data_IF_806043751507
#
_entry.id   IF_806043751507
#
_cell.length_a   1.000
_cell.length_b   1.000
_cell.length_c   1.000
_cell.angle_alpha   90.00
_cell.angle_beta   90.00
_cell.angle_gamma   90.00
#
_symmetry.space_group_name_H-M   'P 1'
#
loop_
_entity.id
_entity.type
_entity.pdbx_description
1 polymer ?
#
# COMPACT_ATOMS: atom_id res chain seq x y z
N UNK A 1 98.80 52.70 15.97
CA UNK A 1 98.52 52.48 14.87
C UNK A 1 97.20 52.41 15.29
N UNK A 2 96.03 52.94 14.56
CA UNK A 2 95.11 52.48 14.28
C UNK A 2 94.69 51.18 14.05
N UNK A 3 94.07 50.56 15.59
CA UNK A 3 94.46 48.83 15.44
C UNK A 3 93.38 48.50 14.70
N UNK A 4 93.60 47.72 13.86
CA UNK A 4 93.45 46.35 12.56
C UNK A 4 91.10 46.73 12.88
N UNK A 5 90.90 46.59 13.86
CA UNK A 5 89.62 46.87 14.42
C UNK A 5 88.67 47.91 14.08
N UNK A 6 89.79 49.26 14.11
CA UNK A 6 89.28 50.43 13.81
C UNK A 6 88.86 50.48 12.20
N UNK A 7 89.27 50.28 11.53
CA UNK A 7 89.19 49.86 9.70
C UNK A 7 88.45 48.82 10.12
N UNK A 8 87.79 47.89 10.96
CA UNK A 8 86.87 46.30 10.35
C UNK A 8 85.71 47.96 10.79
N UNK A 9 85.68 47.83 12.09
CA UNK A 9 84.43 49.24 12.51
C UNK A 9 84.33 49.94 11.26
N UNK A 10 84.99 50.64 10.70
CA UNK A 10 84.63 51.97 9.64
C UNK A 10 83.99 51.40 8.60
N UNK A 11 84.32 49.83 7.71
CA UNK A 11 83.65 48.85 6.92
C UNK A 11 82.38 48.50 7.26
N UNK A 12 82.61 48.53 8.71
CA UNK A 12 80.91 47.83 9.30
C UNK A 12 79.64 48.83 9.31
N UNK A 13 80.66 50.09 9.12
CA UNK A 13 79.70 51.04 9.51
C UNK A 13 78.98 51.59 7.95
N UNK A 14 80.24 51.90 6.95
CA UNK A 14 79.97 52.11 5.51
C UNK A 14 78.86 50.44 5.05
N UNK A 15 79.04 49.12 5.75
CA UNK A 15 78.34 47.97 4.83
C UNK A 15 76.85 48.44 5.26
N UNK A 16 76.99 48.35 6.95
CA UNK A 16 75.22 48.83 7.03
C UNK A 16 74.56 49.99 7.02
N UNK A 17 75.66 51.08 5.97
CA UNK A 17 74.57 52.13 5.55
C UNK A 17 74.05 51.71 4.11
N UNK A 18 75.38 51.09 3.59
CA UNK A 18 74.60 50.71 2.09
C UNK A 18 73.58 49.42 2.34
N UNK A 19 73.19 48.50 3.50
CA UNK A 19 72.82 48.09 3.63
C UNK A 19 70.98 48.64 3.77
N UNK A 20 71.06 49.71 4.48
CA UNK A 20 70.36 50.41 4.89
C UNK A 20 69.50 51.75 3.93
N UNK A 21 70.26 51.96 2.71
CA UNK A 21 70.06 52.82 1.39
C UNK A 21 69.53 51.84 0.29
N UNK A 22 69.98 50.74 0.25
CA UNK A 22 69.89 49.35 -0.39
C UNK A 22 68.18 48.71 -0.32
N UNK A 23 67.39 49.15 0.69
CA UNK A 23 66.49 48.60 1.56
C UNK A 23 66.71 47.03 1.97
N UNK A 24 67.88 46.39 2.07
CA UNK A 24 68.41 44.98 2.72
C UNK A 24 67.09 44.63 3.95
N UNK A 25 67.33 45.75 4.62
CA UNK A 25 66.40 45.55 5.76
C UNK A 25 64.83 45.64 5.50
N UNK A 26 64.30 46.34 4.46
CA UNK A 26 62.77 45.83 4.02
C UNK A 26 62.24 44.71 3.15
N UNK A 27 63.75 44.24 2.72
CA UNK A 27 63.34 42.71 1.92
C UNK A 27 63.54 41.87 3.00
N UNK A 28 64.11 41.79 4.16
CA UNK A 28 63.77 40.83 5.14
C UNK A 28 62.27 41.06 5.83
N UNK A 29 61.86 41.98 6.09
CA UNK A 29 60.52 42.50 6.55
C UNK A 29 59.67 41.96 5.58
N UNK A 30 59.77 42.11 5.00
CA UNK A 30 58.71 41.72 3.51
C UNK A 30 58.59 40.40 3.37
N UNK A 31 60.28 39.94 3.66
CA UNK A 31 60.01 38.44 3.50
C UNK A 31 59.67 37.68 4.54
N UNK A 32 59.80 38.06 5.95
CA UNK A 32 58.68 37.82 6.85
C UNK A 32 57.13 37.40 7.06
N UNK A 33 56.84 39.25 6.28
CA UNK A 33 55.57 39.77 6.54
C UNK A 33 54.88 38.22 5.08
N UNK A 34 55.29 38.55 3.92
CA UNK A 34 55.30 37.13 2.76
C UNK A 34 54.88 35.56 3.58
N UNK A 35 55.99 35.43 3.94
CA UNK A 35 55.77 34.20 4.65
C UNK A 35 54.35 34.28 5.68
N UNK A 36 53.91 35.10 6.76
CA UNK A 36 53.48 35.17 7.01
C UNK A 36 52.22 35.24 6.88
N UNK A 37 51.78 36.21 5.69
CA UNK A 37 50.40 36.28 4.98
C UNK A 37 50.46 34.58 3.84
N UNK A 38 51.46 34.35 3.52
CA UNK A 38 50.97 33.06 3.55
C UNK A 38 50.60 31.46 4.29
N UNK A 39 51.45 31.77 4.79
CA UNK A 39 50.83 30.97 6.14
C UNK A 39 49.43 31.18 6.93
N UNK A 40 49.12 32.29 6.93
CA UNK A 40 47.55 33.24 7.54
C UNK A 40 46.69 32.20 6.46
N UNK A 41 46.95 32.78 4.92
CA UNK A 41 46.29 32.44 3.88
C UNK A 41 45.80 30.98 3.69
N UNK A 42 46.90 29.87 3.63
CA UNK A 42 47.17 28.85 3.99
C UNK A 42 46.19 27.92 5.29
N UNK A 43 46.09 28.45 6.48
CA UNK A 43 45.17 28.22 7.76
C UNK A 43 43.78 28.55 7.30
N UNK A 44 43.62 30.07 6.88
CA UNK A 44 42.53 30.18 6.26
C UNK A 44 41.69 29.36 5.73
N UNK A 45 42.45 29.10 4.40
CA UNK A 45 41.85 27.97 3.72
C UNK A 45 41.49 26.62 3.90
N UNK A 46 42.54 26.20 4.74
CA UNK A 46 42.82 25.21 5.05
C UNK A 46 41.15 25.05 6.41
N UNK A 47 40.91 26.15 7.33
CA UNK A 47 40.11 26.16 8.31
C UNK A 47 38.28 26.07 7.41
N UNK A 48 38.76 26.79 6.27
CA UNK A 48 36.96 26.95 5.41
C UNK A 48 37.16 26.00 4.50
N UNK A 49 38.15 24.88 4.11
CA UNK A 49 37.77 23.51 3.71
C UNK A 49 37.60 22.51 4.71
N UNK A 50 38.07 22.64 6.04
CA UNK A 50 37.20 21.64 6.81
C UNK A 50 35.97 22.28 7.20
N UNK A 51 35.63 23.67 6.97
CA UNK A 51 34.05 23.70 7.46
C UNK A 51 33.08 23.32 6.67
N UNK A 52 33.62 23.64 5.47
CA UNK A 52 32.66 22.85 4.27
C UNK A 52 32.62 21.30 4.02
N UNK A 53 33.42 20.34 4.24
CA UNK A 53 34.01 19.00 4.57
C UNK A 53 32.70 18.70 5.65
N UNK A 54 33.01 19.21 6.61
CA UNK A 54 31.76 19.23 8.00
C UNK A 54 30.58 19.42 7.64
N UNK A 55 30.10 20.76 6.78
CA UNK A 55 28.72 20.85 6.73
C UNK A 55 28.29 20.06 5.54
N UNK A 56 29.02 19.29 4.84
CA UNK A 56 28.64 18.52 3.88
C UNK A 56 28.22 16.83 4.09
N UNK A 57 29.57 16.34 5.05
CA UNK A 57 29.05 15.49 5.46
C UNK A 57 28.15 15.42 6.72
N UNK A 58 27.97 16.38 6.94
CA UNK A 58 26.37 16.55 8.10
C UNK A 58 25.17 16.69 7.21
N UNK A 59 25.40 17.30 5.47
CA UNK A 59 24.02 16.94 4.91
C UNK A 59 24.03 15.65 4.32
N UNK A 60 24.95 15.24 3.76
CA UNK A 60 24.73 13.40 3.63
C UNK A 60 24.55 12.93 4.93
N UNK A 61 24.85 12.64 6.05
CA UNK A 61 24.34 11.84 7.16
C UNK A 61 22.60 12.58 7.51
N UNK A 62 22.54 13.71 7.11
CA UNK A 62 20.89 13.70 7.57
C UNK A 62 20.11 13.46 6.40
N UNK A 63 20.71 13.39 5.32
CA UNK A 63 19.54 12.87 3.70
C UNK A 63 19.50 11.80 3.65
N UNK A 64 20.86 11.07 4.78
CA UNK A 64 20.73 9.35 4.56
C UNK A 64 19.75 9.19 5.62
N UNK A 65 19.69 9.53 6.96
CA UNK A 65 18.59 9.51 7.96
C UNK A 65 17.29 9.90 7.27
N UNK A 66 17.18 10.65 6.26
CA UNK A 66 15.74 11.16 5.91
C UNK A 66 15.55 10.23 4.77
N UNK A 67 16.38 9.55 3.70
CA UNK A 67 16.20 8.26 2.67
C UNK A 67 15.86 6.86 3.33
N UNK A 68 16.66 6.84 4.47
CA UNK A 68 16.28 5.76 5.17
C UNK A 68 15.07 5.54 5.96
N UNK A 69 14.46 6.44 6.81
CA UNK A 69 13.62 6.61 7.09
C UNK A 69 12.06 6.94 6.19
N UNK A 70 12.56 7.64 4.93
CA UNK A 70 11.76 7.54 3.90
C UNK A 70 10.93 6.05 3.23
N UNK A 71 12.35 5.35 3.13
CA UNK A 71 12.02 3.64 2.63
C UNK A 71 11.06 2.92 4.21
N UNK A 72 11.66 2.83 5.00
CA UNK A 72 11.05 2.19 6.02
C UNK A 72 9.78 2.77 5.80
N UNK A 73 9.13 3.90 5.73
CA UNK A 73 7.69 4.54 5.45
C UNK A 73 6.87 3.80 4.64
N UNK A 74 7.88 3.80 3.18
CA UNK A 74 6.89 3.26 1.66
C UNK A 74 7.05 1.45 2.31
N UNK A 75 7.85 0.79 2.87
CA UNK A 75 7.86 -0.65 3.24
C UNK A 75 6.80 -0.86 4.05
N UNK A 76 6.42 0.03 5.10
CA UNK A 76 5.66 -0.09 5.91
C UNK A 76 4.53 0.31 5.89
N UNK A 77 4.35 0.99 4.77
CA UNK A 77 2.40 1.55 4.18
C UNK A 77 2.21 0.06 3.30
N UNK A 78 3.47 0.08 2.46
CA UNK A 78 3.04 -0.99 1.26
C UNK A 78 2.57 -1.99 2.32
N UNK A 79 3.26 -2.88 2.98
CA UNK A 79 2.60 -3.85 4.16
C UNK A 79 1.40 -3.30 4.60
N UNK A 80 1.25 -2.90 4.82
CA UNK A 80 -0.32 -2.53 5.79
C UNK A 80 -1.44 -2.03 4.11
N UNK A 81 -0.95 -1.55 2.83
CA UNK A 81 -2.20 -1.49 1.99
C UNK A 81 -2.22 -3.38 1.36
N UNK A 82 -1.19 -3.87 1.70
CA UNK A 82 -1.39 -5.39 1.32
C UNK A 82 -2.18 -5.95 2.36
N UNK A 83 -2.38 -5.98 3.53
CA UNK A 83 -2.99 -6.50 4.41
C UNK A 83 -4.11 -5.89 4.85
N UNK A 84 -4.63 -4.95 4.21
CA UNK A 84 -5.81 -4.25 4.05
C UNK A 84 -6.47 -4.90 3.07
N UNK A 85 -5.79 -4.84 1.96
CA UNK A 85 -6.30 -5.34 0.15
C UNK A 85 -6.40 -6.73 0.45
N UNK A 86 -5.41 -7.71 1.14
CA UNK A 86 -5.73 -9.47 1.44
C UNK A 86 -6.84 -9.30 2.15
N UNK A 87 -7.38 -8.82 3.46
CA UNK A 87 -8.34 -8.77 4.51
C UNK A 87 -10.11 -8.59 3.40
N UNK A 88 -9.87 -7.38 2.64
CA UNK A 88 -11.09 -6.67 1.75
C UNK A 88 -11.22 -7.83 0.99
N UNK A 89 -10.45 -8.56 0.22
CA UNK A 89 -10.37 -9.26 -0.54
C UNK A 89 -11.03 -10.49 -0.16
N UNK A 90 -10.20 -10.79 0.98
CA UNK A 90 -10.92 -12.37 1.75
C UNK A 90 -12.54 -11.96 2.12
N UNK A 91 -12.65 -11.07 2.83
CA UNK A 91 -14.03 -10.51 3.22
C UNK A 91 -15.38 -10.53 2.15
N UNK A 92 -14.63 -10.25 1.04
CA UNK A 92 -15.69 -9.96 -0.46
C UNK A 92 -15.45 -11.39 -1.15
N UNK A 93 -14.82 -12.35 -1.54
CA UNK A 93 -14.98 -13.57 -1.41
C UNK A 93 -15.80 -14.55 -0.16
N UNK A 94 -15.49 -14.12 1.43
CA UNK A 94 -16.53 -14.90 1.44
C UNK A 94 -18.06 -14.85 1.89
N UNK A 95 -18.07 -13.19 1.40
CA UNK A 95 -19.58 -12.56 1.00
C UNK A 95 -20.05 -13.24 -0.08
N UNK A 96 -19.19 -13.20 -1.48
CA UNK A 96 -19.29 -13.61 -2.24
C UNK A 96 -19.85 -15.53 -2.53
N UNK A 97 -19.12 -15.87 -1.59
CA UNK A 97 -19.50 -17.50 -1.39
C UNK A 97 -20.98 -17.57 -0.88
N UNK A 98 -21.03 -17.12 0.77
CA UNK A 98 -22.25 -16.97 1.35
C UNK A 98 -23.53 -16.77 0.50
N UNK A 99 -23.32 -15.53 -0.65
CA UNK A 99 -24.69 -15.20 -1.14
C UNK A 99 -25.00 -15.98 -2.62
N UNK A 100 -23.84 -17.11 -3.06
CA UNK A 100 -24.13 -17.61 -4.53
C UNK A 100 -24.86 -19.37 -3.47
N UNK A 101 -23.67 -19.96 -2.00
CA UNK A 101 -24.48 -20.65 -1.73
C UNK A 101 -25.69 -20.60 -0.98
N UNK A 102 -26.36 -19.66 -0.82
CA UNK A 102 -27.44 -19.20 -0.18
C UNK A 102 -28.84 -19.70 -1.18
N UNK A 103 -28.09 -18.62 -2.53
CA UNK A 103 -28.95 -18.45 -4.02
C UNK A 103 -29.06 -19.84 -4.42
N UNK A 104 -28.03 -21.05 -4.62
CA UNK A 104 -27.50 -22.28 -5.03
C UNK A 104 -29.03 -23.29 -4.32
N UNK A 105 -28.71 -22.81 -2.62
CA UNK A 105 -30.20 -23.77 -1.56
C UNK A 105 -31.00 -22.99 -1.74
N UNK A 106 -31.43 -21.90 -2.38
CA UNK A 106 -33.34 -21.48 -2.32
C UNK A 106 -33.54 -22.02 -3.46
N UNK A 107 -32.58 -22.34 -4.70
CA UNK A 107 -33.03 -22.85 -6.07
C UNK A 107 -33.06 -24.20 -5.99
N UNK A 108 -31.99 -25.19 -5.22
CA UNK A 108 -32.77 -26.63 -4.46
C UNK A 108 -33.84 -26.48 -4.29
N UNK A 109 -34.12 -25.60 -2.99
CA UNK A 109 -35.39 -25.75 -2.28
C UNK A 109 -36.56 -25.71 -3.27
N UNK A 110 -36.98 -24.31 -4.41
CA UNK A 110 -37.55 -24.40 -4.88
C UNK A 110 -38.00 -25.48 -6.20
N UNK A 111 -36.58 -26.01 -6.44
CA UNK A 111 -36.72 -27.06 -7.72
C UNK A 111 -37.71 -28.38 -6.51
N UNK A 112 -37.08 -28.54 -5.60
CA UNK A 112 -37.66 -29.56 -5.14
C UNK A 112 -39.20 -29.52 -4.80
N UNK A 113 -39.89 -28.45 -4.39
CA UNK A 113 -40.59 -28.16 -3.97
C UNK A 113 -41.84 -28.23 -5.43
N UNK A 114 -41.51 -27.59 -6.63
CA UNK A 114 -41.81 -28.20 -7.99
C UNK A 114 -41.62 -29.44 -8.30
N UNK A 115 -40.80 -30.25 -8.08
CA UNK A 115 -41.15 -31.42 -8.38
C UNK A 115 -41.64 -32.33 -7.72
N UNK A 116 -42.14 -32.15 -6.38
CA UNK A 116 -43.30 -32.57 -5.08
C UNK A 116 -44.23 -32.30 -5.93
N UNK A 117 -44.83 -31.39 -5.97
CA UNK A 117 -45.90 -30.72 -6.82
C UNK A 117 -46.40 -31.63 -8.18
N UNK A 118 -45.36 -31.90 -8.85
CA UNK A 118 -45.82 -32.40 -10.01
C UNK A 118 -46.22 -33.80 -9.73
N UNK A 119 -45.09 -34.55 -9.10
CA UNK A 119 -45.37 -36.05 -8.61
C UNK A 119 -46.93 -35.99 -8.16
N UNK A 120 -47.48 -35.23 -7.18
CA UNK A 120 -48.75 -35.01 -6.48
C UNK A 120 -49.50 -34.89 -7.68
N UNK A 121 -49.53 -33.71 -8.69
CA UNK A 121 -50.68 -34.19 -9.81
C UNK A 121 -50.30 -34.79 -10.54
N UNK A 122 -49.35 -35.88 -10.84
CA UNK A 122 -49.25 -37.12 -11.66
C UNK A 122 -50.17 -38.02 -11.02
N UNK A 123 -49.76 -38.23 -9.59
CA UNK A 123 -50.65 -39.16 -8.73
C UNK A 123 -52.15 -39.40 -8.40
N UNK A 124 -52.32 -37.35 -8.58
CA UNK A 124 -53.89 -37.33 -8.54
C UNK A 124 -54.70 -37.40 -9.54
N UNK A 125 -54.12 -37.23 -10.85
CA UNK A 125 -54.62 -37.55 -11.88
C UNK A 125 -54.58 -38.99 -12.35
N UNK A 126 -53.62 -39.46 -12.67
CA UNK A 126 -53.59 -41.28 -12.14
C UNK A 126 -54.82 -42.03 -11.48
N UNK A 127 -54.92 -41.51 -9.99
CA UNK A 127 -55.98 -41.71 -9.01
C UNK A 127 -57.23 -41.64 -9.96
N UNK A 128 -57.58 -40.56 -10.10
CA UNK A 128 -58.66 -39.71 -11.39
C UNK A 128 -59.19 -40.36 -12.29
N UNK A 129 -58.22 -40.60 -13.12
CA UNK A 129 -57.84 -41.82 -14.64
C UNK A 129 -58.53 -43.21 -13.49
N UNK A 130 -57.78 -43.90 -12.90
CA UNK A 130 -57.87 -45.24 -12.21
C UNK A 130 -59.80 -45.14 -11.98
N UNK A 131 -60.17 -43.53 -10.48
CA UNK A 131 -61.52 -43.82 -10.47
C UNK A 131 -62.47 -44.06 -11.52
N UNK A 132 -62.47 -43.16 -12.83
CA UNK A 132 -63.23 -43.06 -13.96
C UNK A 132 -63.25 -44.41 -14.67
N UNK A 133 -62.42 -45.27 -14.45
CA UNK A 133 -62.31 -46.35 -15.06
C UNK A 133 -63.00 -47.68 -14.39
N UNK A 134 -63.30 -47.29 -13.06
CA UNK A 134 -63.94 -48.43 -12.30
C UNK A 134 -65.17 -47.78 -11.79
N UNK A 135 -65.41 -46.43 -11.97
CA UNK A 135 -66.76 -45.99 -12.16
C UNK A 135 -67.46 -46.44 -13.26
N UNK A 136 -67.16 -46.19 -14.62
CA UNK A 136 -67.28 -46.63 -15.87
C UNK A 136 -67.82 -48.35 -16.01
N UNK A 137 -67.06 -49.26 -15.45
CA UNK A 137 -67.01 -50.26 -15.06
C UNK A 137 -68.10 -51.25 -14.20
N UNK A 138 -68.17 -50.49 -13.08
CA UNK A 138 -69.18 -50.62 -11.85
C UNK A 138 -69.92 -50.34 -12.09
N UNK A 139 -70.48 -49.36 -12.08
CA UNK A 139 -71.73 -48.06 -12.33
C UNK A 139 -72.72 -47.92 -13.38
N UNK A 140 -72.90 -49.04 -13.48
CA UNK A 140 -73.86 -49.34 -14.45
C UNK A 140 -75.35 -49.44 -14.10
N UNK A 141 -76.58 -49.29 -15.08
CA UNK A 141 -78.04 -49.35 -15.04
C UNK A 141 -78.52 -48.47 -13.52
N UNK A 142 -79.06 -48.90 -12.76
CA UNK A 142 -79.72 -48.33 -11.85
C UNK A 142 -78.86 -47.71 -10.42
N UNK A 143 -77.87 -47.71 -10.32
CA UNK A 143 -77.08 -47.55 -9.08
C UNK A 143 -76.31 -46.04 -10.11
N UNK A 144 -75.92 -46.28 -11.34
CA UNK A 144 -75.67 -44.80 -11.95
C UNK A 144 -76.77 -43.63 -12.00
N UNK A 145 -78.22 -44.14 -12.34
CA UNK A 145 -78.99 -43.34 -12.01
C UNK A 145 -78.82 -42.65 -10.89
N UNK A 146 -79.35 -43.67 -9.71
CA UNK A 146 -78.90 -43.22 -8.46
C UNK A 146 -77.67 -42.30 -7.91
N UNK A 147 -76.73 -42.46 -8.21
CA UNK A 147 -75.57 -41.54 -8.13
C UNK A 147 -75.77 -40.21 -9.02
N UNK A 148 -76.42 -40.16 -9.77
CA UNK A 148 -76.45 -38.80 -11.06
C UNK A 148 -77.11 -38.46 -10.10
N UNK A 149 -78.55 -38.71 -9.46
CA UNK A 149 -79.74 -38.56 -8.66
C UNK A 149 -79.18 -37.18 -7.50
N UNK A 150 -78.10 -38.22 -6.74
CA UNK A 150 -77.53 -37.88 -5.66
C UNK A 150 -76.28 -36.56 -6.06
N UNK A 151 -75.85 -37.03 -6.98
CA UNK A 151 -74.74 -35.89 -7.20
C UNK A 151 -75.27 -34.88 -7.88
N UNK A 152 -76.70 -34.73 -8.52
CA UNK A 152 -77.46 -33.39 -8.68
C UNK A 152 -77.97 -32.76 -7.58
N UNK A 153 -78.35 -33.52 -6.77
CA UNK A 153 -78.83 -33.37 -5.15
C UNK A 153 -77.63 -32.28 -4.31
N UNK A 154 -76.56 -32.91 -4.80
CA UNK A 154 -75.29 -32.32 -3.70
C UNK A 154 -74.88 -30.52 -5.11
N UNK A 155 -74.70 -30.72 -5.84
CA UNK A 155 -74.41 -29.57 -6.75
C UNK A 155 -75.14 -28.45 -6.32
N UNK A 156 -76.97 -29.09 -6.12
CA UNK A 156 -77.60 -27.88 -6.05
C UNK A 156 -77.38 -27.25 -4.49
N UNK A 157 -77.17 -28.11 -3.49
CA UNK A 157 -76.36 -27.76 -2.33
C UNK A 157 -75.40 -27.02 -2.24
N UNK A 158 -74.37 -27.37 -2.74
CA UNK A 158 -72.99 -26.35 -2.71
C UNK A 158 -73.19 -24.79 -3.73
N UNK A 159 -74.44 -24.97 -4.33
CA UNK A 159 -74.50 -23.88 -5.12
C UNK A 159 -75.88 -22.78 -4.14
N UNK A 160 -75.81 -23.13 -3.16
CA UNK A 160 -76.73 -22.50 -2.14
C UNK A 160 -76.17 -21.85 -1.29
N UNK A 161 -75.27 -22.72 -0.99
CA UNK A 161 -74.15 -22.57 0.05
C UNK A 161 -73.27 -21.06 -0.83
#
# INVERSE_FOLDING_TARGET
MLEPEFWVAVAFVIFCGIVWKAGGFDQIINGLDRRGERVRRELEEARRLREEAAALLADYQKRRGEAEREAEAIVANARAEAERAAAEGHARLNDFVARRTKAAEAKIAQAEAQAAAEVRAAAAEAAVRVSETILREKVTGDAAQDLIRRSLGDIRTRLRA
#
